data_IF_787064680129
#
_entry.id   IF_787064680129
#
_cell.length_a   1.000
_cell.length_b   1.000
_cell.length_c   1.000
_cell.angle_alpha   90.00
_cell.angle_beta   90.00
_cell.angle_gamma   90.00
#
_symmetry.space_group_name_H-M   'P 1'
#
loop_
_entity.id
_entity.type
_entity.pdbx_description
1 polymer ?
#
# COMPACT_ATOMS: atom_id res chain seq x y z
N UNK A 1 25.39 -10.67 7.29
CA UNK A 1 24.65 -10.08 5.61
C UNK A 1 23.64 -10.64 5.23
N UNK A 2 22.38 -10.18 4.99
CA UNK A 2 20.82 -11.23 4.72
C UNK A 2 21.27 -10.50 2.90
N UNK A 3 20.58 -12.17 2.75
CA UNK A 3 20.67 -11.92 0.80
C UNK A 3 19.44 -10.84 0.66
N UNK A 4 19.17 -10.62 -0.38
CA UNK A 4 18.17 -10.25 -1.38
C UNK A 4 17.05 -11.75 -0.94
N UNK A 5 17.62 -12.57 -1.34
CA UNK A 5 16.22 -13.75 -1.78
C UNK A 5 15.91 -14.10 -0.32
N UNK A 6 16.93 -14.33 0.98
CA UNK A 6 16.40 -14.33 2.30
C UNK A 6 15.44 -12.95 2.30
N UNK A 7 15.50 -12.18 2.11
CA UNK A 7 14.93 -10.86 2.76
C UNK A 7 13.43 -11.31 1.65
N UNK A 8 13.55 -11.26 0.48
CA UNK A 8 12.04 -11.60 -0.14
C UNK A 8 11.50 -12.85 0.51
N UNK A 9 12.18 -13.75 0.81
CA UNK A 9 11.62 -15.50 1.47
C UNK A 9 10.74 -14.50 3.43
N UNK A 10 11.37 -14.16 3.96
CA UNK A 10 10.77 -13.51 5.16
C UNK A 10 9.70 -12.74 5.12
N UNK A 11 9.79 -11.55 3.96
CA UNK A 11 8.37 -11.03 3.96
C UNK A 11 7.17 -12.09 3.33
N UNK A 12 7.68 -12.74 2.36
CA UNK A 12 6.40 -13.66 2.21
C UNK A 12 6.08 -14.99 3.06
N UNK A 13 7.04 -15.18 4.09
CA UNK A 13 6.40 -15.70 4.90
C UNK A 13 6.26 -14.91 6.50
N UNK A 14 5.47 -13.39 6.42
CA UNK A 14 5.54 -12.39 7.00
C UNK A 14 3.77 -12.20 6.45
N UNK A 15 3.59 -12.32 5.46
CA UNK A 15 2.43 -11.93 4.92
C UNK A 15 1.76 -13.07 4.98
N UNK A 16 2.10 -14.66 4.92
CA UNK A 16 1.51 -16.08 5.25
C UNK A 16 0.83 -16.05 6.52
N UNK A 17 1.78 -15.64 7.57
CA UNK A 17 0.91 -15.37 8.80
C UNK A 17 -0.25 -14.33 8.91
N UNK A 18 -1.08 -13.77 8.42
CA UNK A 18 -2.15 -13.30 8.10
C UNK A 18 -2.23 -12.84 6.80
N UNK A 19 -2.37 -13.61 5.70
CA UNK A 19 -2.91 -12.99 4.74
C UNK A 19 -3.96 -12.19 3.88
N UNK A 20 -3.79 -11.09 3.51
CA UNK A 20 -5.29 -10.67 3.13
C UNK A 20 -5.32 -10.15 1.28
N UNK A 21 -6.19 -10.86 0.87
CA UNK A 21 -6.86 -10.46 -0.55
C UNK A 21 -6.71 -9.10 -0.85
N UNK A 22 -6.85 -8.04 -1.49
CA UNK A 22 -6.72 -6.38 -1.46
C UNK A 22 -7.21 -6.72 -3.25
N UNK A 23 -7.85 -6.02 -3.55
CA UNK A 23 -8.08 -5.04 -5.10
C UNK A 23 -7.67 -4.05 -5.41
N UNK A 24 -6.93 -2.88 -5.73
CA UNK A 24 -6.36 -1.57 -6.32
C UNK A 24 -6.71 -1.73 -7.53
N UNK A 25 -6.98 -0.13 -7.76
CA UNK A 25 -7.38 0.54 -9.08
C UNK A 25 -5.73 0.57 -8.78
N UNK A 26 -5.86 0.64 -10.80
CA UNK A 26 -4.13 1.09 -11.07
C UNK A 26 -4.71 1.44 -12.32
N UNK A 27 -4.64 2.83 -12.11
CA UNK A 27 -4.32 3.93 -13.56
C UNK A 27 -2.63 4.09 -14.22
N UNK A 28 -2.57 3.37 -15.06
CA UNK A 28 -1.16 3.47 -15.61
C UNK A 28 -1.30 4.07 -16.70
N UNK A 29 0.00 5.13 -16.70
CA UNK A 29 -0.11 6.37 -17.81
C UNK A 29 1.16 5.82 -18.93
N UNK A 30 0.33 5.08 -20.28
CA UNK A 30 1.14 4.42 -21.16
C UNK A 30 0.80 5.72 -22.37
N UNK A 31 1.81 5.66 -23.30
CA UNK A 31 1.93 6.69 -23.82
C UNK A 31 1.67 5.45 -25.57
N UNK A 32 0.64 6.38 -26.15
CA UNK A 32 0.19 5.52 -27.38
C UNK A 32 0.16 6.67 -28.31
N UNK A 33 0.47 6.21 -29.32
CA UNK A 33 0.57 7.11 -30.44
C UNK A 33 0.90 8.40 -30.18
N UNK A 34 2.07 8.77 -29.44
CA UNK A 34 2.43 10.22 -29.18
C UNK A 34 1.24 10.97 -27.74
N UNK A 35 0.37 10.63 -27.65
CA UNK A 35 0.06 11.55 -26.24
C UNK A 35 -0.33 10.04 -25.09
N UNK A 36 -0.65 10.99 -23.70
CA UNK A 36 -0.29 10.32 -22.71
C UNK A 36 -2.18 9.56 -23.02
N UNK A 37 -2.13 8.64 -22.87
CA UNK A 37 -3.76 7.46 -22.48
C UNK A 37 -3.06 6.76 -21.23
N UNK A 38 -4.70 7.40 -20.07
CA UNK A 38 -4.77 6.14 -18.87
C UNK A 38 -5.13 5.08 -19.26
N UNK A 39 -4.68 4.41 -18.63
CA UNK A 39 -5.44 2.39 -18.69
C UNK A 39 -5.57 2.17 -17.35
N UNK A 40 -6.94 1.99 -17.17
CA UNK A 40 -7.56 1.81 -15.77
C UNK A 40 -7.94 0.45 -15.56
N UNK A 41 -6.49 -0.22 -14.94
CA UNK A 41 -7.16 -1.13 -14.57
C UNK A 41 -7.06 -2.19 -13.21
N UNK A 42 -7.70 -3.07 -12.64
CA UNK A 42 -7.52 -3.85 -11.16
C UNK A 42 -6.46 -4.58 -11.10
N UNK A 43 -5.90 -4.53 -10.14
CA UNK A 43 -4.63 -5.66 -9.53
C UNK A 43 -5.19 -6.06 -8.35
N UNK A 44 -4.93 -7.65 -7.56
CA UNK A 44 -5.19 -8.65 -6.84
C UNK A 44 -4.22 -8.37 -6.33
N UNK A 45 -3.89 -8.34 -4.94
CA UNK A 45 -2.79 -8.02 -4.41
C UNK A 45 -2.81 -9.57 -3.29
N UNK A 46 -2.06 -10.17 -3.14
CA UNK A 46 -2.25 -10.59 -1.50
C UNK A 46 -1.21 -9.38 -1.02
N UNK A 47 -1.48 -9.26 0.52
CA UNK A 47 -0.96 -7.87 1.54
C UNK A 47 -1.24 -8.64 2.89
N UNK A 48 -0.36 -8.32 3.93
CA UNK A 48 -0.83 -8.51 5.37
C UNK A 48 -1.38 -7.02 5.40
N UNK A 49 -2.25 -6.73 6.32
CA UNK A 49 -2.46 -5.17 6.78
C UNK A 49 -2.35 -5.60 8.46
N UNK A 50 -1.84 -4.37 8.84
CA UNK A 50 -1.76 -4.14 10.56
C UNK A 50 -1.57 -3.02 10.86
N UNK A 51 -2.09 -2.59 12.51
CA UNK A 51 -2.04 -1.68 13.11
C UNK A 51 -1.17 -1.25 13.42
N UNK A 52 -0.58 0.27 13.36
CA UNK A 52 0.42 0.46 13.91
C UNK A 52 0.53 0.92 15.02
N UNK A 53 1.57 0.26 15.87
CA UNK A 53 1.12 0.56 17.21
C UNK A 53 1.46 2.27 17.66
N UNK A 54 2.03 2.91 17.19
CA UNK A 54 2.21 4.44 17.59
C UNK A 54 1.18 5.30 16.34
N UNK A 55 0.42 5.23 16.43
CA UNK A 55 -0.67 5.96 15.39
C UNK A 55 -0.76 7.85 15.69
N UNK A 56 0.04 8.35 15.10
CA UNK A 56 -0.08 9.78 15.14
C UNK A 56 -1.95 9.91 15.10
N UNK A 57 -2.23 10.56 16.12
CA UNK A 57 -3.70 11.63 15.89
C UNK A 57 -3.25 12.47 15.48
N UNK A 58 -4.09 12.98 14.23
CA UNK A 58 -3.82 14.46 14.02
C UNK A 58 -5.59 14.53 14.19
N UNK A 59 -5.69 15.18 14.81
CA UNK A 59 -7.20 15.77 15.36
C UNK A 59 -7.14 17.34 14.47
N UNK A 60 -8.46 17.11 13.40
CA UNK A 60 -8.78 18.09 12.68
C UNK A 60 -10.03 18.41 13.42
N UNK A 61 -9.82 19.27 14.03
CA UNK A 61 -10.88 20.25 14.80
C UNK A 61 -11.68 21.40 13.86
N UNK A 62 -12.71 20.98 13.23
CA UNK A 62 -13.51 22.34 12.45
C UNK A 62 -14.77 22.38 13.52
N UNK A 63 -15.23 23.33 12.88
CA UNK A 63 -16.51 24.33 13.89
C UNK A 63 -17.64 23.27 13.96
N UNK A 64 -17.63 22.31 13.60
CA UNK A 64 -18.86 21.14 13.62
C UNK A 64 -18.80 19.77 13.90
N UNK A 65 -17.41 19.42 14.12
CA UNK A 65 -17.13 18.10 14.99
C UNK A 65 -16.15 17.81 14.78
N UNK A 66 -15.57 16.68 15.51
CA UNK A 66 -13.87 16.08 16.03
C UNK A 66 -14.47 14.70 15.31
N UNK A 67 -13.45 14.59 13.91
CA UNK A 67 -13.33 13.98 13.12
C UNK A 67 -11.89 13.00 13.89
N UNK A 68 -12.00 11.96 14.21
CA UNK A 68 -10.47 11.10 14.80
C UNK A 68 -10.32 10.37 13.94
N UNK A 69 -9.59 10.76 12.71
CA UNK A 69 -8.82 10.08 11.83
C UNK A 69 -7.67 9.29 12.58
N UNK A 70 -8.06 8.77 13.42
CA UNK A 70 -6.61 8.08 14.62
C UNK A 70 -6.40 6.82 14.31
N UNK A 71 -6.33 6.26 12.77
CA UNK A 71 -5.99 4.84 12.90
C UNK A 71 -5.15 4.71 11.78
N UNK A 72 -3.91 4.71 11.69
CA UNK A 72 -3.18 4.93 10.30
C UNK A 72 -2.33 3.02 10.72
N UNK A 73 -2.75 2.41 9.74
CA UNK A 73 -2.65 1.22 9.03
C UNK A 73 -1.06 1.18 8.26
N UNK A 74 -0.66 0.07 8.72
CA UNK A 74 0.58 -0.66 7.77
C UNK A 74 0.27 -1.34 6.77
N UNK A 75 0.80 -1.30 5.62
CA UNK A 75 0.85 -2.91 4.84
C UNK A 75 1.98 -3.42 4.01
N UNK A 76 2.16 -4.61 4.35
CA UNK A 76 3.28 -5.41 3.82
C UNK A 76 2.88 -6.27 2.13
N UNK A 77 3.71 -5.53 1.25
CA UNK A 77 3.59 -6.10 0.34
C UNK A 77 4.36 -7.37 -0.15
N UNK A 78 4.41 -8.15 -1.33
CA UNK A 78 5.77 -8.91 -1.79
C UNK A 78 6.37 -8.14 -2.80
N UNK A 79 7.74 -8.66 -3.52
CA UNK A 79 8.40 -7.89 -4.19
C UNK A 79 7.34 -8.01 -5.71
N UNK A 80 6.58 -9.13 -5.96
CA UNK A 80 6.00 -9.10 -6.77
C UNK A 80 4.50 -8.12 -7.40
N UNK A 81 4.42 -7.21 -6.21
CA UNK A 81 3.04 -6.62 -6.05
C UNK A 81 3.65 -5.45 -7.15
N UNK A 82 4.62 -5.04 -7.41
CA UNK A 82 5.29 -3.86 -8.60
C UNK A 82 4.36 -2.49 -8.22
N UNK A 83 4.52 -2.27 -7.05
CA UNK A 83 3.88 -1.01 -6.57
C UNK A 83 4.77 0.69 -6.91
N UNK A 84 5.79 0.39 -7.72
CA UNK A 84 6.90 1.36 -8.25
C UNK A 84 5.79 2.21 -9.09
N UNK A 85 5.16 1.77 -10.47
CA UNK A 85 4.57 2.65 -11.14
C UNK A 85 3.29 3.12 -11.14
N UNK A 86 2.82 3.14 -9.46
CA UNK A 86 1.40 3.27 -9.74
C UNK A 86 1.38 5.00 -9.17
N UNK A 87 1.06 5.37 -10.65
CA UNK A 87 0.99 6.96 -10.71
C UNK A 87 0.62 7.43 -9.39
N UNK A 88 0.59 8.95 -9.50
CA UNK A 88 0.21 10.02 -8.10
C UNK A 88 -1.14 9.99 -8.02
N UNK A 89 -2.21 8.87 -8.14
CA UNK A 89 -3.60 8.72 -7.93
C UNK A 89 -3.89 8.08 -6.53
N UNK A 90 -4.98 8.75 -5.71
CA UNK A 90 -5.16 7.88 -4.36
C UNK A 90 -5.28 6.58 -4.52
N UNK A 91 -4.40 5.80 -4.14
CA UNK A 91 -4.91 4.35 -4.20
C UNK A 91 -5.88 3.66 -2.98
N UNK A 92 -7.00 3.58 -3.30
CA UNK A 92 -8.38 3.16 -2.48
C UNK A 92 -8.70 1.80 -2.92
N UNK A 93 -8.67 1.04 -1.79
CA UNK A 93 -9.43 -0.31 -1.90
C UNK A 93 -10.61 -1.17 -0.32
N UNK A 94 -11.30 -1.35 -0.69
CA UNK A 94 -11.29 -2.27 0.48
C UNK A 94 -11.15 -3.47 0.61
N UNK A 95 -11.21 -3.15 2.23
CA UNK A 95 -10.68 -4.19 3.20
C UNK A 95 -11.44 -4.66 4.65
N UNK A 96 -11.91 -5.53 5.13
CA UNK A 96 -12.48 -5.99 6.17
C UNK A 96 -12.58 -5.21 7.36
N UNK A 97 -11.44 -4.42 7.79
CA UNK A 97 -11.21 -2.82 8.26
C UNK A 97 -11.72 -1.63 8.06
N UNK A 98 -12.10 -1.58 6.52
CA UNK A 98 -12.88 -0.55 6.49
C UNK A 98 -12.51 0.07 4.62
N UNK A 99 -12.72 0.83 4.23
CA UNK A 99 -12.08 1.36 2.96
C UNK A 99 -11.11 2.64 3.33
N UNK A 100 -9.55 1.94 2.78
CA UNK A 100 -8.35 2.24 3.08
C UNK A 100 -8.18 3.01 1.88
N UNK A 101 -7.26 4.15 2.06
CA UNK A 101 -6.28 5.04 1.05
C UNK A 101 -4.90 4.66 1.08
N UNK A 102 -4.28 4.62 0.31
CA UNK A 102 -2.70 4.31 0.90
C UNK A 102 -1.84 5.78 0.58
N UNK A 103 -1.29 6.25 1.73
CA UNK A 103 -0.72 7.49 2.00
C UNK A 103 0.50 7.14 1.18
N UNK A 104 1.38 6.22 1.79
CA UNK A 104 2.51 6.61 0.90
C UNK A 104 3.05 4.73 1.19
N UNK A 105 4.14 5.14 -0.38
CA UNK A 105 4.66 3.88 0.20
C UNK A 105 6.39 3.83 -0.17
N UNK A 106 6.76 2.51 0.41
CA UNK A 106 8.70 2.76 0.90
C UNK A 106 8.59 1.22 0.31
N UNK A 107 9.70 1.36 -0.87
CA UNK A 107 10.25 0.01 -1.27
C UNK A 107 11.28 -0.59 -0.30
N UNK A 108 11.34 -1.76 0.19
CA UNK A 108 12.79 -1.92 0.80
C UNK A 108 13.55 -2.97 0.04
N UNK A 109 14.65 -2.38 0.00
CA UNK A 109 16.17 -2.62 -0.91
C UNK A 109 16.97 -3.44 -0.54
N UNK A 110 17.59 -4.14 -1.02
CA UNK A 110 18.30 -4.88 -0.57
C UNK A 110 19.62 -5.04 -1.85
N UNK A 111 20.67 -4.76 -1.49
CA UNK A 111 21.31 -4.19 -2.57
C UNK A 111 21.08 -4.03 -3.77
N UNK A 112 20.58 -3.27 -3.83
CA UNK A 112 19.59 -2.88 -5.28
C UNK A 112 18.46 -3.56 -5.62
N UNK A 113 18.18 -4.61 -4.94
CA UNK A 113 16.78 -5.50 -5.20
C UNK A 113 15.49 -4.63 -4.43
N UNK A 114 14.19 -4.93 -5.08
CA UNK A 114 13.35 -4.79 -4.74
C UNK A 114 12.76 -6.28 -3.72
N UNK A 115 12.72 -5.95 -2.42
CA UNK A 115 12.46 -7.44 -1.72
C UNK A 115 10.73 -6.96 -1.32
N UNK A 116 10.10 -6.11 -1.06
CA UNK A 116 8.86 -5.83 -0.99
C UNK A 116 8.68 -4.38 -0.78
N UNK A 117 7.29 -4.11 -0.69
CA UNK A 117 6.88 -2.55 -0.07
C UNK A 117 6.50 -2.78 1.39
N UNK A 118 6.71 -1.69 1.86
CA UNK A 118 5.71 -0.98 3.13
C UNK A 118 5.35 0.03 2.86
N UNK A 119 4.16 -0.15 3.04
CA UNK A 119 2.59 1.03 3.03
C UNK A 119 2.15 1.72 3.99
N UNK A 120 2.10 2.98 4.12
CA UNK A 120 0.96 3.85 5.10
C UNK A 120 -0.23 3.98 4.67
N UNK A 121 -1.47 3.18 5.40
CA UNK A 121 -2.63 3.55 4.92
C UNK A 121 -3.76 4.23 6.11
N UNK A 122 -4.58 5.02 5.51
CA UNK A 122 -5.38 5.47 6.31
C UNK A 122 -6.58 4.84 5.79
N UNK A 123 -7.71 4.36 7.01
CA UNK A 123 -9.45 4.52 7.00
C UNK A 123 -9.78 5.86 6.33
N UNK A 124 -10.58 5.60 5.31
CA UNK A 124 -11.20 6.56 4.84
C UNK A 124 -12.77 6.18 4.93
N UNK A 125 -13.61 6.93 5.63
CA UNK A 125 -14.67 6.34 5.96
C UNK A 125 -15.78 7.16 5.58
#
# INVERSE_FOLDING_TARGET
MVTANERKQDIINTIEQNPMEITIAVSTRKIVNGAWSIDDSSKTLTVRIFQQKNPEVSVISDTKGTADTSKKYGMLADHNADLTDLSEERIEFESPYGKMEVLAIYPQIVKGEICGYQCELKRVS
#
